data_IF_936540472130
#
_entry.id   IF_936540472130
#
_cell.length_a   1.000
_cell.length_b   1.000
_cell.length_c   1.000
_cell.angle_alpha   90.00
_cell.angle_beta   90.00
_cell.angle_gamma   90.00
#
_symmetry.space_group_name_H-M   'P 1'
#
loop_
_entity.id
_entity.type
_entity.pdbx_description
1 polymer ?
#
# COMPACT_ATOMS: atom_id res chain seq x y z
N UNK A 1 12.73 42.98 10.01
CA UNK A 1 13.55 41.47 10.17
C UNK A 1 14.55 41.10 8.63
N UNK A 2 15.37 40.61 8.57
CA UNK A 2 16.45 40.47 7.18
C UNK A 2 15.41 39.42 6.96
N UNK A 3 15.20 39.64 5.37
CA UNK A 3 14.35 38.79 4.78
C UNK A 3 15.44 37.20 4.12
N UNK A 4 15.19 36.02 4.40
CA UNK A 4 16.05 34.86 4.05
C UNK A 4 16.28 34.67 2.73
N UNK A 5 17.07 34.88 1.65
CA UNK A 5 17.46 34.41 0.69
C UNK A 5 16.27 33.33 0.25
N UNK A 6 16.18 33.46 -1.04
CA UNK A 6 15.07 32.62 -1.87
C UNK A 6 15.56 31.74 -1.54
N UNK A 7 14.98 29.70 -1.54
CA UNK A 7 15.72 28.90 -1.92
C UNK A 7 15.94 28.91 -3.62
N UNK A 8 14.71 29.22 -4.85
CA UNK A 8 15.44 28.91 -5.89
C UNK A 8 15.78 30.45 -6.32
N UNK A 9 16.46 30.35 -7.17
CA UNK A 9 17.08 31.39 -8.35
C UNK A 9 16.22 32.08 -9.15
N UNK A 10 16.66 32.76 -10.44
CA UNK A 10 15.25 33.24 -11.09
C UNK A 10 15.99 32.10 -12.04
N UNK A 11 16.83 31.04 -12.35
CA UNK A 11 17.22 30.05 -12.98
C UNK A 11 16.20 28.93 -13.10
N UNK A 12 15.78 29.13 -11.67
CA UNK A 12 15.11 27.58 -11.12
C UNK A 12 15.89 26.73 -10.79
N UNK A 13 17.07 27.04 -10.30
CA UNK A 13 17.94 26.43 -9.44
C UNK A 13 17.70 26.57 -7.82
N UNK A 14 17.39 25.16 -6.75
CA UNK A 14 17.89 25.09 -5.73
C UNK A 14 18.67 25.29 -4.82
N UNK A 15 18.91 26.16 -4.12
CA UNK A 15 20.21 26.53 -3.19
C UNK A 15 20.35 25.11 -2.26
N UNK A 16 21.33 25.09 -1.39
CA UNK A 16 21.48 24.54 -0.29
C UNK A 16 20.77 24.75 1.04
N UNK A 17 19.75 23.74 1.49
CA UNK A 17 19.56 24.19 2.61
C UNK A 17 20.24 24.12 3.97
N UNK A 18 20.53 25.21 4.85
CA UNK A 18 21.02 25.90 5.59
C UNK A 18 20.29 25.48 7.11
N UNK A 19 20.97 26.12 8.53
CA UNK A 19 20.59 25.73 9.44
C UNK A 19 19.49 26.80 9.57
N UNK A 20 19.89 28.33 8.72
CA UNK A 20 19.10 29.43 9.15
C UNK A 20 17.23 28.80 8.31
N UNK A 21 17.60 28.03 7.39
CA UNK A 21 15.87 27.60 6.81
C UNK A 21 15.45 26.50 7.85
N UNK A 22 16.50 25.62 8.51
CA UNK A 22 15.73 24.67 9.32
C UNK A 22 14.88 25.28 11.01
N UNK A 23 15.48 26.54 10.89
CA UNK A 23 14.78 27.43 12.02
C UNK A 23 13.33 27.78 11.34
N UNK A 24 13.47 28.53 10.07
CA UNK A 24 11.84 28.23 9.52
C UNK A 24 10.67 27.27 9.51
N UNK A 25 11.30 26.19 9.34
CA UNK A 25 10.41 24.57 9.60
C UNK A 25 9.48 24.72 10.49
N UNK A 26 8.24 24.18 10.40
CA UNK A 26 6.53 24.05 10.84
C UNK A 26 6.25 22.53 10.71
N UNK A 27 5.66 22.51 11.52
CA UNK A 27 4.85 21.31 11.74
C UNK A 27 3.57 21.17 10.48
N UNK A 28 3.20 19.59 9.84
CA UNK A 28 2.63 19.64 8.87
C UNK A 28 1.35 19.80 9.73
N UNK A 29 0.82 19.57 10.66
CA UNK A 29 -0.39 20.17 11.52
C UNK A 29 -0.28 21.39 11.89
N UNK A 30 0.60 22.25 11.68
CA UNK A 30 0.29 23.91 11.00
C UNK A 30 0.35 24.37 9.83
N UNK A 31 1.20 24.04 8.84
CA UNK A 31 1.26 24.26 7.89
C UNK A 31 -0.05 23.49 6.97
N UNK A 32 -0.14 22.59 7.33
CA UNK A 32 -1.35 22.07 6.08
C UNK A 32 -3.04 22.51 6.08
N UNK A 33 -3.95 22.44 5.16
CA UNK A 33 -5.19 22.66 5.36
C UNK A 33 -5.91 21.61 6.03
N UNK A 34 -6.63 21.73 6.50
CA UNK A 34 -7.58 20.68 7.89
C UNK A 34 -8.33 19.54 6.64
N UNK A 35 -8.38 19.85 5.55
CA UNK A 35 -8.82 18.15 4.56
C UNK A 35 -7.63 17.64 4.00
N UNK A 36 -6.09 17.97 4.07
CA UNK A 36 -5.12 17.40 3.90
C UNK A 36 -4.69 16.63 5.27
N UNK A 37 -4.95 17.33 6.22
CA UNK A 37 -3.93 17.07 7.89
C UNK A 37 -4.98 15.64 8.22
N UNK A 38 -5.79 15.51 7.77
CA UNK A 38 -6.56 14.39 8.03
C UNK A 38 -6.19 13.50 7.27
N UNK A 39 -5.41 12.56 6.12
CA UNK A 39 -5.05 12.11 5.30
C UNK A 39 -3.20 11.68 5.21
N UNK A 40 -2.77 12.92 5.93
CA UNK A 40 -1.66 12.62 6.44
C UNK A 40 -1.83 11.44 7.43
N UNK A 41 -0.57 10.35 6.92
CA UNK A 41 0.05 9.81 8.55
C UNK A 41 -0.97 8.03 8.43
N UNK A 42 -2.44 8.43 8.06
CA UNK A 42 -3.36 7.49 7.78
C UNK A 42 -3.26 6.70 6.74
N UNK A 43 -2.35 5.59 7.36
CA UNK A 43 -2.68 4.26 6.65
C UNK A 43 -4.10 3.61 6.07
N UNK A 44 -4.71 3.63 5.56
CA UNK A 44 -5.74 3.38 4.48
C UNK A 44 -6.44 1.95 5.39
N UNK A 45 -7.86 2.21 5.60
CA UNK A 45 -8.44 1.18 6.48
C UNK A 45 -8.24 -0.02 5.88
N UNK A 46 -7.47 -1.45 6.65
CA UNK A 46 -7.06 -2.44 6.58
C UNK A 46 -8.26 -3.18 6.24
N UNK A 47 -8.55 -3.44 5.23
CA UNK A 47 -9.96 -3.67 4.40
C UNK A 47 -10.14 -5.22 5.28
N UNK A 48 -11.10 -5.43 5.71
CA UNK A 48 -11.71 -7.12 6.25
C UNK A 48 -10.75 -8.23 5.59
N UNK A 49 -10.62 -9.37 6.12
CA UNK A 49 -9.57 -10.34 5.99
C UNK A 49 -10.28 -10.80 4.87
N UNK A 50 -9.65 -10.77 3.40
CA UNK A 50 -10.73 -10.87 2.32
C UNK A 50 -10.89 -12.83 2.03
N UNK A 51 -10.15 -12.82 2.89
CA UNK A 51 -10.19 -15.00 2.81
C UNK A 51 -10.34 -15.65 4.49
N UNK A 52 -10.81 -16.33 4.48
CA UNK A 52 -11.16 -16.85 5.69
C UNK A 52 -9.38 -18.52 5.96
N UNK A 53 -9.18 -18.05 6.72
CA UNK A 53 -8.52 -18.98 7.24
C UNK A 53 -8.89 -20.40 8.09
N UNK A 54 -9.04 -21.44 6.63
CA UNK A 54 -9.50 -22.74 7.03
C UNK A 54 -8.69 -23.87 7.00
N UNK A 55 -8.39 -24.87 7.55
CA UNK A 55 -7.93 -26.14 7.73
C UNK A 55 -8.57 -26.80 6.76
N UNK A 56 -8.23 -27.68 5.94
CA UNK A 56 -8.82 -28.96 5.11
C UNK A 56 -7.75 -29.63 4.82
N UNK A 57 -8.33 -31.15 4.41
CA UNK A 57 -7.74 -32.04 3.91
C UNK A 57 -7.68 -31.95 2.47
N UNK A 58 -6.32 -32.22 1.79
CA UNK A 58 -6.60 -32.17 0.21
C UNK A 58 -5.70 -33.69 -0.14
N UNK A 59 -5.90 -34.04 -1.69
CA UNK A 59 -4.98 -35.11 -2.30
C UNK A 59 -3.16 -34.62 -2.11
N UNK A 60 -2.18 -35.10 -1.46
CA UNK A 60 -0.90 -35.55 -2.10
C UNK A 60 -0.71 -34.97 -2.99
N UNK A 61 -1.26 -35.29 -4.02
CA UNK A 61 -0.94 -35.24 -5.62
C UNK A 61 -1.15 -33.72 -5.93
N UNK A 62 -2.36 -33.19 -5.74
CA UNK A 62 -3.00 -32.03 -5.42
C UNK A 62 -2.06 -30.80 -5.39
N UNK A 63 -1.73 -31.13 -4.25
CA UNK A 63 -0.66 -30.12 -3.05
C UNK A 63 0.73 -29.98 -3.90
N UNK A 64 1.31 -31.16 -4.48
CA UNK A 64 2.89 -31.51 -4.78
C UNK A 64 2.38 -30.31 -6.25
N UNK A 65 1.23 -30.60 -7.44
CA UNK A 65 1.44 -29.58 -8.60
C UNK A 65 0.89 -28.56 -8.14
N UNK A 66 0.27 -28.11 -7.31
CA UNK A 66 0.68 -26.75 -6.86
C UNK A 66 1.82 -26.18 -6.26
N UNK A 67 2.37 -26.79 -5.21
CA UNK A 67 3.88 -26.28 -4.82
C UNK A 67 4.81 -26.45 -5.90
N UNK A 68 4.93 -26.86 -6.87
CA UNK A 68 5.94 -27.32 -8.21
C UNK A 68 5.58 -25.96 -8.55
N UNK A 69 4.21 -24.68 -8.51
CA UNK A 69 4.56 -23.73 -9.59
C UNK A 69 5.24 -22.51 -8.87
N UNK A 70 5.93 -22.63 -7.58
CA UNK A 70 6.82 -21.90 -6.71
C UNK A 70 5.77 -21.21 -6.09
N UNK A 71 6.51 -19.80 -6.06
CA UNK A 71 5.89 -18.51 -5.13
C UNK A 71 4.20 -18.32 -5.75
N UNK A 72 3.66 -17.88 -4.06
CA UNK A 72 2.12 -17.92 -4.92
C UNK A 72 1.10 -19.23 -5.01
N UNK A 73 2.08 -20.33 -4.94
CA UNK A 73 0.83 -21.73 -5.37
C UNK A 73 -0.61 -21.59 -4.27
N UNK A 74 -0.63 -21.21 -3.44
CA UNK A 74 -2.16 -20.99 -2.47
C UNK A 74 -2.95 -19.80 -3.42
N UNK A 75 -2.35 -18.60 -4.02
CA UNK A 75 -2.97 -17.89 -4.55
C UNK A 75 -3.74 -18.62 -6.17
N UNK A 76 -2.95 -19.39 -6.45
CA UNK A 76 -3.24 -19.97 -7.70
C UNK A 76 -4.47 -20.99 -7.58
N UNK A 77 -4.24 -22.01 -6.16
CA UNK A 77 -4.79 -23.07 -6.33
C UNK A 77 -5.92 -22.06 -5.59
N UNK A 78 -6.36 -20.87 -5.00
CA UNK A 78 -7.69 -20.55 -4.50
C UNK A 78 -8.27 -19.71 -6.19
N UNK A 79 -7.29 -19.46 -6.65
CA UNK A 79 -8.09 -18.76 -8.03
C UNK A 79 -9.12 -20.15 -8.94
N UNK A 80 -8.10 -21.13 -9.10
CA UNK A 80 -8.79 -22.54 -9.40
C UNK A 80 -10.12 -23.13 -8.75
N UNK A 81 -10.55 -22.78 -7.49
CA UNK A 81 -11.49 -22.94 -6.74
C UNK A 81 -12.58 -21.90 -7.06
N UNK A 82 -12.07 -21.07 -7.46
CA UNK A 82 -12.92 -19.92 -8.00
C UNK A 82 -13.97 -20.13 -9.51
N UNK A 83 -12.35 -20.42 -9.88
CA UNK A 83 -13.20 -21.15 -11.19
C UNK A 83 -13.98 -22.13 -11.45
N UNK A 84 -13.80 -23.22 -10.91
CA UNK A 84 -13.90 -24.09 -10.44
C UNK A 84 -15.60 -24.37 -9.61
N UNK A 85 -15.98 -22.97 -9.00
CA UNK A 85 -17.21 -22.43 -8.45
C UNK A 85 -18.24 -21.82 -9.72
N UNK A 86 -17.55 -21.24 -10.56
CA UNK A 86 -17.91 -20.49 -11.56
C UNK A 86 -18.23 -21.15 -12.59
N UNK A 87 -17.94 -22.58 -12.57
CA UNK A 87 -18.04 -23.06 -14.01
C UNK A 87 -19.16 -24.20 -13.61
N UNK A 88 -19.34 -24.03 -12.33
CA UNK A 88 -20.26 -25.63 -11.68
C UNK A 88 -21.29 -24.61 -10.61
N UNK A 89 -21.72 -23.27 -10.82
CA UNK A 89 -22.68 -22.80 -10.57
C UNK A 89 -23.65 -23.77 -10.43
N UNK A 90 -24.17 -24.73 -10.16
CA UNK A 90 -25.64 -25.73 -10.30
C UNK A 90 -26.87 -24.03 -9.58
N UNK A 91 -27.95 -23.93 -10.50
CA UNK A 91 -28.86 -23.17 -10.06
C UNK A 91 -29.54 -23.69 -8.92
N UNK A 92 -28.86 -22.85 -7.87
CA UNK A 92 -29.61 -22.71 -6.10
C UNK A 92 -30.68 -22.01 -6.33
#
# INVERSE_FOLDING_TARGET
>A
MKKLKPLTNLKGEVREISSADLKGFRTAGEMLPASVRQKVGVRGSQKTPTKERITIRLSPEVVARFRATGKGWQSRMNAALQDWLRKHKSAA
#
